data_IF_489136726579
#
_entry.id   IF_489136726579
#
_cell.length_a   1.000
_cell.length_b   1.000
_cell.length_c   1.000
_cell.angle_alpha   90.00
_cell.angle_beta   90.00
_cell.angle_gamma   90.00
#
_symmetry.space_group_name_H-M   'P 1'
#
loop_
_entity.id
_entity.type
_entity.pdbx_description
1 polymer ?
#
# COMPACT_ATOMS: atom_id res chain seq x y z
N UNK A 1 -8.26 0.42 -25.94
CA UNK A 1 -8.51 -0.43 -24.74
C UNK A 1 -7.61 0.17 -24.09
N UNK A 2 -8.08 0.77 -22.47
CA UNK A 2 -7.08 0.99 -21.79
C UNK A 2 -6.48 0.10 -20.96
N UNK A 3 -5.27 -0.30 -20.98
CA UNK A 3 -4.81 -1.36 -19.91
C UNK A 3 -4.87 -0.54 -18.26
N UNK A 4 -5.72 -1.02 -17.10
CA UNK A 4 -5.41 -0.73 -16.35
C UNK A 4 -3.95 -0.87 -15.12
N UNK A 5 -3.45 -2.48 -15.64
CA UNK A 5 -2.08 -1.60 -15.05
C UNK A 5 -1.43 -0.45 -15.69
N UNK A 6 -1.29 -0.15 -16.69
CA UNK A 6 -0.63 0.93 -16.94
C UNK A 6 -1.05 2.50 -16.51
N UNK A 7 -2.39 2.49 -16.27
CA UNK A 7 -3.37 3.29 -15.56
C UNK A 7 -2.61 3.69 -13.85
N UNK A 8 -2.86 2.53 -13.28
CA UNK A 8 -2.43 2.32 -11.95
C UNK A 8 -1.39 2.66 -11.95
N UNK A 9 -0.09 2.16 -12.75
CA UNK A 9 1.35 2.61 -12.76
C UNK A 9 1.27 3.99 -12.53
N UNK A 10 0.74 4.82 -13.51
CA UNK A 10 0.63 6.02 -13.59
C UNK A 10 0.70 6.61 -12.01
N UNK A 11 -0.01 6.38 -11.52
CA UNK A 11 -0.41 6.94 -9.66
C UNK A 11 0.80 6.23 -8.81
N UNK A 12 1.79 5.18 -8.89
CA UNK A 12 2.57 4.88 -8.45
C UNK A 12 4.21 5.84 -8.01
N UNK A 13 3.92 6.11 -6.86
CA UNK A 13 5.11 7.46 -6.17
C UNK A 13 5.62 6.98 -5.10
N UNK A 14 6.38 7.40 -4.64
CA UNK A 14 7.08 7.77 -2.94
C UNK A 14 6.07 8.26 -2.22
N UNK A 15 6.00 8.51 -1.26
CA UNK A 15 5.88 9.35 -0.31
C UNK A 15 6.41 8.68 1.34
N UNK A 16 6.97 9.89 1.59
CA UNK A 16 6.40 9.81 3.04
C UNK A 16 5.54 9.58 4.65
N UNK A 17 5.93 8.98 5.17
CA UNK A 17 4.74 8.61 6.33
C UNK A 17 3.88 9.68 6.49
N UNK A 18 4.37 11.11 6.86
CA UNK A 18 4.03 12.37 6.99
C UNK A 18 2.70 12.68 5.94
N UNK A 19 2.64 12.17 4.95
CA UNK A 19 1.58 12.51 3.95
C UNK A 19 0.72 11.67 3.81
N UNK A 20 1.25 10.11 4.64
CA UNK A 20 0.18 9.13 4.53
C UNK A 20 -0.78 9.21 5.84
N UNK A 21 -0.28 10.15 6.87
CA UNK A 21 -1.18 10.22 8.17
C UNK A 21 -2.42 10.28 7.93
N UNK A 22 -3.08 11.34 7.31
CA UNK A 22 -4.67 11.29 7.03
C UNK A 22 -4.94 10.28 6.61
N UNK A 23 -4.10 9.71 5.48
CA UNK A 23 -5.53 8.02 4.92
C UNK A 23 -5.79 7.06 5.83
N UNK A 24 -4.42 7.09 6.78
CA UNK A 24 -4.37 6.14 8.01
C UNK A 24 -5.46 6.35 8.85
N UNK A 25 -6.05 7.85 9.09
CA UNK A 25 -6.65 8.31 10.13
C UNK A 25 -8.16 8.07 9.68
N UNK A 26 -8.21 8.14 7.95
CA UNK A 26 -9.74 7.60 7.85
C UNK A 26 -9.47 6.16 7.53
N UNK A 27 -8.81 5.21 8.17
CA UNK A 27 -8.74 4.20 7.39
C UNK A 27 -8.76 3.33 6.41
N UNK A 28 -7.98 4.17 5.64
CA UNK A 28 -8.13 3.83 4.46
C UNK A 28 -6.89 2.90 3.55
N UNK A 29 -5.30 3.18 4.97
CA UNK A 29 -4.60 2.59 4.25
C UNK A 29 -4.28 1.00 4.20
N UNK A 30 -3.44 0.81 3.24
CA UNK A 30 -3.30 -0.96 3.40
C UNK A 30 -1.72 -1.10 2.73
N UNK A 31 -1.44 -1.91 4.01
CA UNK A 31 -0.12 -2.38 3.96
C UNK A 31 0.36 -3.78 3.12
N UNK A 32 1.05 -3.55 2.16
CA UNK A 32 1.03 -4.51 1.37
C UNK A 32 2.60 -5.12 1.44
N UNK A 33 2.23 -6.78 1.20
CA UNK A 33 4.01 -7.37 1.71
C UNK A 33 4.97 -7.01 0.61
N UNK A 34 6.26 -7.20 1.44
CA UNK A 34 6.99 -6.60 0.35
C UNK A 34 7.58 -8.21 -1.14
N UNK A 35 6.87 -9.51 -0.99
CA UNK A 35 6.93 -10.43 -2.19
C UNK A 35 5.61 -9.76 -2.84
N UNK A 36 4.74 -8.77 -2.93
CA UNK A 36 3.70 -8.84 -3.62
C UNK A 36 4.25 -7.56 -4.76
N UNK A 37 3.90 -7.51 -5.94
CA UNK A 37 4.17 -6.53 -6.68
C UNK A 37 2.69 -5.38 -6.18
N UNK A 38 3.01 -4.28 -6.14
CA UNK A 38 1.95 -3.37 -5.44
C UNK A 38 0.82 -2.79 -6.54
N UNK A 39 1.20 -2.95 -8.17
CA UNK A 39 0.42 -3.01 -9.52
C UNK A 39 -0.61 -4.00 -8.90
N UNK A 40 0.08 -5.45 -9.05
CA UNK A 40 -0.78 -6.26 -9.20
C UNK A 40 -1.66 -6.58 -8.19
N UNK A 41 -1.37 -5.90 -6.65
CA UNK A 41 -2.47 -5.85 -5.88
C UNK A 41 -3.49 -4.91 -6.37
N UNK A 42 -3.14 -3.83 -6.62
CA UNK A 42 -3.97 -2.69 -7.00
C UNK A 42 -4.89 -2.67 -8.34
N UNK A 43 -4.37 -3.78 -9.38
CA UNK A 43 -5.14 -4.10 -10.27
C UNK A 43 -6.13 -5.10 -10.15
N UNK A 44 -5.62 -6.33 -8.94
CA UNK A 44 -7.00 -7.35 -8.64
C UNK A 44 -8.05 -6.66 -7.55
N UNK A 45 -7.48 -5.20 -6.72
CA UNK A 45 -8.80 -4.65 -6.10
C UNK A 45 -9.45 -3.66 -6.98
N UNK A 46 -8.87 -3.46 -8.03
CA UNK A 46 -9.86 -2.16 -8.95
C UNK A 46 -10.71 -3.43 -9.81
N UNK A 47 -10.28 -4.40 -10.18
CA UNK A 47 -10.87 -5.33 -10.66
C UNK A 47 -12.09 -5.99 -9.58
N UNK A 48 -11.96 -5.89 -8.63
CA UNK A 48 -12.63 -6.25 -7.52
C UNK A 48 -12.78 -7.68 -7.72
N UNK A 49 -11.35 -8.73 -7.61
CA UNK A 49 -11.27 -10.01 -7.55
C UNK A 49 -11.15 -10.56 -6.56
N UNK A 50 -12.26 -10.71 -5.75
CA UNK A 50 -12.65 -10.84 -4.45
C UNK A 50 -11.82 -12.15 -4.22
N UNK A 51 -11.23 -13.13 -4.89
CA UNK A 51 -11.14 -14.21 -4.68
C UNK A 51 -9.67 -14.43 -4.27
N UNK A 52 -8.81 -13.52 -5.08
CA UNK A 52 -7.09 -13.44 -4.49
C UNK A 52 -7.25 -12.40 -3.57
N UNK A 53 -7.79 -11.56 -3.83
CA UNK A 53 -7.57 -10.33 -2.03
C UNK A 53 -8.19 -10.78 -1.29
N UNK A 54 -8.77 -11.68 -0.85
CA UNK A 54 -9.19 -12.81 0.39
C UNK A 54 -8.21 -13.95 0.24
N UNK A 55 -7.56 -14.45 -0.30
CA UNK A 55 -6.41 -15.23 -0.45
C UNK A 55 -5.17 -14.27 0.05
N UNK A 56 -4.69 -13.07 -0.33
CA UNK A 56 -4.03 -12.17 0.20
C UNK A 56 -4.18 -11.95 1.79
N UNK A 57 -5.20 -11.46 2.15
CA UNK A 57 -5.60 -11.68 3.04
C UNK A 57 -5.57 -12.43 4.44
N UNK A 58 -5.76 -13.49 3.93
CA UNK A 58 -5.50 -14.42 5.21
C UNK A 58 -4.21 -15.22 5.07
N UNK A 59 -3.67 -14.74 4.07
CA UNK A 59 -2.25 -15.20 4.13
C UNK A 59 -1.39 -13.87 4.71
N UNK A 60 -1.70 -13.24 5.25
CA UNK A 60 -1.36 -11.98 6.07
C UNK A 60 -0.48 -10.55 4.91
N UNK A 61 -1.07 -11.13 4.09
CA UNK A 61 0.22 -10.35 2.68
C UNK A 61 -0.13 -9.09 2.69
N UNK A 62 -1.68 -8.80 2.58
CA UNK A 62 -2.16 -7.55 2.78
C UNK A 62 -3.06 -7.01 3.96
N UNK A 63 -2.83 -5.80 4.79
CA UNK A 63 -3.86 -5.66 5.81
C UNK A 63 -3.41 -4.33 6.48
N UNK A 64 -4.18 -3.85 7.43
CA UNK A 64 -4.08 -2.45 8.07
C UNK A 64 -3.03 -2.56 8.23
N UNK A 65 -2.27 -1.64 8.45
CA UNK A 65 -1.09 -1.70 9.54
C UNK A 65 -1.56 -1.89 11.24
N UNK A 66 -0.56 -2.36 11.67
CA UNK A 66 -0.93 -2.62 13.20
C UNK A 66 -0.78 -1.30 13.95
N UNK A 67 -1.04 -0.78 15.20
CA UNK A 67 -0.51 0.03 16.39
C UNK A 67 0.83 -0.30 16.32
N UNK A 68 1.21 -1.12 16.46
CA UNK A 68 3.02 -1.27 16.53
C UNK A 68 3.50 -0.88 15.63
N UNK A 69 3.39 -0.70 14.37
CA UNK A 69 3.41 -0.19 12.67
C UNK A 69 3.33 1.32 12.81
N UNK A 70 2.08 1.75 13.57
CA UNK A 70 2.22 3.03 13.27
C UNK A 70 2.71 3.87 14.69
N UNK A 71 2.87 3.68 15.42
CA UNK A 71 3.83 3.58 16.54
C UNK A 71 5.04 3.99 15.79
N UNK A 72 5.52 2.96 15.25
CA UNK A 72 7.13 2.81 14.77
C UNK A 72 7.45 4.02 13.97
N UNK A 73 6.09 4.08 13.03
CA UNK A 73 6.47 5.34 11.62
C UNK A 73 6.23 6.59 12.33
N UNK A 74 5.20 6.60 12.88
CA UNK A 74 5.12 8.05 13.87
C UNK A 74 6.47 8.14 14.45
N UNK A 75 7.24 7.67 15.20
CA UNK A 75 8.22 7.89 15.97
C UNK A 75 9.40 8.54 14.49
N UNK A 76 9.42 8.04 13.32
CA UNK A 76 10.08 8.70 12.22
C UNK A 76 9.30 8.96 10.82
N UNK A 77 8.76 10.15 10.57
CA UNK A 77 7.71 10.65 9.74
C UNK A 77 8.18 10.77 8.76
N UNK A 78 10.03 10.76 8.50
CA UNK A 78 10.95 10.53 7.09
C UNK A 78 10.46 9.36 6.87
N UNK A 79 9.91 8.47 7.40
CA UNK A 79 10.43 6.99 6.68
C UNK A 79 9.71 7.27 5.32
N UNK A 80 9.98 6.56 4.04
CA UNK A 80 9.57 6.39 2.65
C UNK A 80 9.07 5.03 2.20
N UNK A 81 7.56 5.17 1.59
CA UNK A 81 6.99 4.64 1.01
C UNK A 81 6.64 4.00 -0.16
N UNK A 82 6.58 3.28 -0.98
CA UNK A 82 6.10 2.73 -2.21
C UNK A 82 4.66 2.98 -2.50
N UNK A 83 3.91 3.85 -3.29
CA UNK A 83 2.25 4.34 -2.73
C UNK A 83 1.58 3.88 -4.03
N UNK A 84 0.76 3.44 -3.88
CA UNK A 84 -0.57 3.24 -5.39
C UNK A 84 -1.88 3.58 -4.49
N UNK A 85 -2.44 4.89 -5.89
CA UNK A 85 -3.60 5.41 -5.00
C UNK A 85 -5.00 4.12 -5.93
N UNK A 86 -5.76 3.43 -5.28
CA UNK A 86 -6.62 2.40 -5.61
C UNK A 86 -7.77 3.20 -4.86
N UNK A 87 -8.86 3.88 -5.01
CA UNK A 87 -9.89 4.46 -4.40
C UNK A 87 -10.79 3.86 -4.48
N UNK A 88 -10.97 3.61 -2.90
CA UNK A 88 -11.11 4.10 -1.66
C UNK A 88 -9.92 4.17 -0.84
N UNK A 89 -8.88 3.29 -1.45
CA UNK A 89 -7.62 2.71 -0.38
C UNK A 89 -6.93 3.27 -1.02
N UNK A 90 -5.60 3.26 -0.24
CA UNK A 90 -3.98 3.81 -0.71
C UNK A 90 -3.08 2.41 -0.29
N UNK A 91 -2.65 1.82 -1.51
CA UNK A 91 -1.50 0.89 -0.87
C UNK A 91 -0.23 1.30 -0.74
N UNK A 92 0.25 0.65 0.19
CA UNK A 92 1.71 1.24 0.41
C UNK A 92 2.68 0.18 1.07
N UNK A 93 3.46 0.33 0.13
CA UNK A 93 4.77 -0.77 0.91
C UNK A 93 5.75 0.21 1.58
N UNK A 94 6.53 -0.66 2.57
CA UNK A 94 7.83 0.12 3.18
C UNK A 94 9.06 0.18 2.06
N UNK A 95 9.52 1.26 1.99
CA UNK A 95 10.82 0.88 1.24
C UNK A 95 12.09 0.40 1.90
N UNK A 96 12.86 -0.12 0.89
CA UNK A 96 13.95 -0.87 2.06
C UNK A 96 14.62 0.36 2.34
N UNK A 97 15.26 0.05 3.48
CA UNK A 97 16.39 1.34 4.19
C UNK A 97 17.59 1.18 3.40
N UNK A 98 17.95 1.75 2.60
CA UNK A 98 19.72 1.58 2.11
C UNK A 98 19.81 1.73 3.67
N UNK A 99 20.76 0.59 3.52
CA UNK A 99 22.08 0.66 5.04
C UNK A 99 23.58 0.49 4.24
N UNK A 100 23.92 1.51 4.52
CA UNK A 100 25.87 1.98 4.22
C UNK A 100 26.50 1.42 5.29
#
# INVERSE_FOLDING_TARGET
MQDLRAQLAETLDEAEWEWLIPHAKRDALVLVAEQLDLIDVGVAIASDDVAIVQNWISQALIAKPSLDQLSDWNSDRTKRFNTLIVQPYVLVQPLAVANN
#
